data_IF_925906672640
#
_entry.id   IF_925906672640
#
_cell.length_a   1.000
_cell.length_b   1.000
_cell.length_c   1.000
_cell.angle_alpha   90.00
_cell.angle_beta   90.00
_cell.angle_gamma   90.00
#
_symmetry.space_group_name_H-M   'P 1'
#
loop_
_entity.id
_entity.type
_entity.pdbx_description
1 polymer ?
#
# COMPACT_ATOMS: atom_id res chain seq x y z
N UNK A 1 -15.30 -1.13 4.45
CA UNK A 1 -14.61 -1.90 4.89
C UNK A 1 -13.14 -1.78 5.32
N UNK A 2 -12.94 -0.40 5.21
CA UNK A 2 -11.37 0.23 5.55
C UNK A 2 -11.77 0.05 7.26
N UNK A 3 -12.67 0.72 7.97
CA UNK A 3 -12.79 0.73 9.11
C UNK A 3 -12.70 -0.69 9.97
N UNK A 4 -13.18 -1.61 8.99
CA UNK A 4 -13.56 -2.99 9.67
C UNK A 4 -12.10 -3.16 9.45
N UNK A 5 -10.94 -3.47 8.44
CA UNK A 5 -10.07 -4.04 8.38
C UNK A 5 -9.33 -3.35 9.69
N UNK A 6 -8.75 -2.18 9.38
CA UNK A 6 -8.57 -1.36 10.86
C UNK A 6 -9.02 -1.80 12.39
N UNK A 7 -10.11 -2.19 12.80
CA UNK A 7 -10.45 -2.99 13.77
C UNK A 7 -9.70 -4.02 13.89
N UNK A 8 -9.73 -5.09 12.78
CA UNK A 8 -9.43 -6.61 12.51
C UNK A 8 -7.60 -6.63 13.16
N UNK A 9 -7.21 -5.14 12.56
CA UNK A 9 -5.47 -4.66 12.55
C UNK A 9 -5.42 -4.70 14.34
N UNK A 10 -5.72 -4.02 15.07
CA UNK A 10 -6.42 -3.43 16.13
C UNK A 10 -6.57 -4.73 17.26
N UNK A 11 -7.51 -5.36 16.76
CA UNK A 11 -7.63 -6.36 17.59
C UNK A 11 -6.73 -7.54 17.42
N UNK A 12 -6.02 -7.81 16.99
CA UNK A 12 -4.36 -8.62 16.76
C UNK A 12 -3.51 -8.38 16.74
N UNK A 13 -3.16 -6.77 17.07
CA UNK A 13 -2.09 -5.70 17.74
C UNK A 13 -2.56 -5.90 18.78
N UNK A 14 -3.56 -6.31 19.63
CA UNK A 14 -3.78 -6.19 20.92
C UNK A 14 -3.67 -7.58 22.01
N UNK A 15 -4.00 -8.67 20.69
CA UNK A 15 -3.56 -10.00 21.27
C UNK A 15 -1.97 -10.79 21.05
N UNK A 16 -1.41 -9.87 20.19
CA UNK A 16 0.02 -10.06 19.58
C UNK A 16 1.06 -9.51 20.55
N UNK A 17 0.37 -8.14 21.25
CA UNK A 17 1.57 -7.35 22.08
C UNK A 17 2.56 -7.92 22.97
N UNK A 18 2.00 -8.68 23.45
CA UNK A 18 3.44 -9.49 24.53
C UNK A 18 3.93 -10.66 24.41
N UNK A 19 3.70 -11.02 23.10
CA UNK A 19 3.88 -12.69 22.46
C UNK A 19 5.55 -12.13 21.95
N UNK A 20 6.24 -11.43 21.29
CA UNK A 20 7.26 -11.29 20.53
C UNK A 20 8.08 -10.05 21.15
N UNK A 21 9.64 -10.13 21.55
CA UNK A 21 10.33 -9.13 21.90
C UNK A 21 10.40 -8.15 20.66
N UNK A 22 10.31 -8.88 19.57
CA UNK A 22 10.42 -7.61 18.58
C UNK A 22 9.33 -6.81 17.75
N UNK A 23 9.05 -5.89 18.99
CA UNK A 23 7.88 -4.95 18.12
C UNK A 23 7.49 -4.76 16.59
N UNK A 24 8.71 -4.54 15.62
CA UNK A 24 8.36 -4.61 14.61
C UNK A 24 7.91 -5.47 13.84
N UNK A 25 8.82 -6.84 14.24
CA UNK A 25 8.65 -8.34 13.75
C UNK A 25 7.07 -8.45 13.70
N UNK A 26 6.23 -8.33 14.51
CA UNK A 26 5.03 -8.83 14.38
C UNK A 26 4.14 -7.26 13.65
N UNK A 27 4.31 -6.29 13.32
CA UNK A 27 3.79 -4.90 12.41
C UNK A 27 4.21 -6.33 11.48
N UNK A 28 5.44 -6.36 10.97
CA UNK A 28 5.49 -6.61 9.65
C UNK A 28 4.99 -8.16 9.25
N UNK A 29 4.76 -8.92 10.22
CA UNK A 29 4.68 -10.40 9.54
C UNK A 29 3.15 -10.42 10.31
N UNK A 30 2.48 -9.90 10.97
CA UNK A 30 1.18 -10.63 11.32
C UNK A 30 0.28 -9.38 11.30
N UNK A 31 0.69 -7.63 11.75
CA UNK A 31 -0.63 -7.10 11.78
C UNK A 31 -0.86 -6.56 10.44
N UNK A 32 0.31 -6.36 9.15
CA UNK A 32 0.70 -5.75 7.81
C UNK A 32 0.00 -6.55 7.12
N UNK A 33 0.09 -7.99 6.99
CA UNK A 33 -0.73 -9.11 6.16
C UNK A 33 -2.31 -8.83 6.50
N UNK A 34 -3.00 -8.38 7.73
CA UNK A 34 -4.20 -8.44 7.82
C UNK A 34 -4.74 -7.17 7.25
N UNK A 35 -4.17 -5.87 7.44
CA UNK A 35 -4.83 -4.65 6.74
C UNK A 35 -4.40 -4.64 5.24
N UNK A 36 -3.28 -5.12 4.37
CA UNK A 36 -3.14 -5.11 3.51
C UNK A 36 -3.73 -5.86 2.40
N UNK A 37 -4.51 -7.55 3.39
CA UNK A 37 -5.36 -8.27 2.23
C UNK A 37 -6.60 -7.67 1.79
N UNK A 38 -6.71 -7.90 0.86
CA UNK A 38 -7.66 -6.96 -0.23
C UNK A 38 -7.23 -5.48 -0.93
N UNK A 39 -6.05 -4.92 -0.67
CA UNK A 39 -5.63 -4.02 -1.05
C UNK A 39 -5.24 -3.43 -2.28
N UNK A 40 -5.18 -4.71 -2.63
CA UNK A 40 -4.37 -4.50 -4.30
C UNK A 40 -5.54 -4.54 -5.65
N UNK A 41 -6.97 -4.93 -5.21
CA UNK A 41 -7.78 -4.51 -6.13
C UNK A 41 -9.11 -3.54 -5.73
N UNK A 42 -9.19 -2.90 -4.48
CA UNK A 42 -9.45 -1.56 -4.08
C UNK A 42 -9.21 -0.28 -4.09
N UNK A 43 -10.02 0.72 -4.50
CA UNK A 43 -9.40 1.83 -4.51
C UNK A 43 -9.46 2.65 -3.07
N UNK A 44 -8.79 3.31 -3.18
CA UNK A 44 -8.49 3.95 -1.67
C UNK A 44 -8.42 5.58 -2.52
N UNK A 45 -9.34 6.30 -1.43
CA UNK A 45 -9.64 7.81 -1.21
C UNK A 45 -8.52 8.01 -0.23
N UNK A 46 -8.45 9.77 -0.65
CA UNK A 46 -7.04 10.56 0.51
C UNK A 46 -7.55 10.43 1.79
N UNK A 47 -8.88 10.27 2.55
CA UNK A 47 -9.37 10.57 3.70
C UNK A 47 -8.80 8.88 4.21
N UNK A 48 -8.96 7.58 3.51
CA UNK A 48 -8.81 6.46 3.82
C UNK A 48 -7.12 6.09 3.65
N UNK A 49 -6.36 7.06 2.66
CA UNK A 49 -4.60 6.88 2.89
C UNK A 49 -3.85 7.41 4.24
N UNK A 50 -4.95 8.66 4.61
CA UNK A 50 -4.41 9.28 5.63
C UNK A 50 -5.14 8.71 6.91
N UNK A 51 -5.95 7.71 7.12
CA UNK A 51 -6.20 6.60 7.79
C UNK A 51 -5.10 5.61 8.22
N UNK A 52 -4.38 5.01 6.99
CA UNK A 52 -4.19 3.79 6.91
C UNK A 52 -2.00 4.66 7.43
N UNK A 53 -1.95 6.02 7.25
CA UNK A 53 -0.61 6.16 7.46
C UNK A 53 -0.85 6.68 8.72
N UNK A 54 -2.16 7.12 9.88
CA UNK A 54 -2.15 7.07 11.10
C UNK A 54 -2.34 5.73 11.90
N UNK A 55 -2.39 5.28 11.32
CA UNK A 55 -2.87 3.81 12.16
C UNK A 55 -1.07 3.21 11.78
N UNK A 56 -0.17 3.30 11.01
CA UNK A 56 1.05 3.01 10.72
C UNK A 56 1.56 3.91 11.50
N UNK A 57 1.75 4.94 12.04
CA UNK A 57 2.24 5.70 13.13
C UNK A 57 2.08 4.79 14.31
N UNK A 58 0.54 4.92 14.56
CA UNK A 58 0.54 4.45 15.99
C UNK A 58 1.37 3.38 16.45
N UNK A 59 1.26 2.24 15.12
CA UNK A 59 1.58 0.79 15.39
C UNK A 59 3.30 1.46 15.91
N UNK A 60 3.86 2.01 14.91
CA UNK A 60 5.20 1.86 14.84
C UNK A 60 5.99 2.96 16.40
N UNK A 61 5.03 3.45 16.71
CA UNK A 61 5.30 4.81 18.14
C UNK A 61 5.43 3.71 19.59
N UNK A 62 4.97 2.59 19.09
CA UNK A 62 5.01 1.46 20.25
C UNK A 62 6.49 0.70 20.66
N UNK A 63 7.33 1.22 19.68
CA UNK A 63 8.69 0.61 19.54
C UNK A 63 9.48 1.69 20.77
N UNK A 64 8.61 2.77 20.91
CA UNK A 64 9.40 3.12 22.65
C UNK A 64 9.33 4.65 22.58
N UNK A 65 9.11 5.54 23.45
CA UNK A 65 10.27 6.75 23.30
C UNK A 65 11.47 6.63 23.17
N UNK A 66 11.60 8.19 22.92
CA UNK A 66 13.08 8.49 22.36
C UNK A 66 13.62 9.77 23.79
N UNK A 67 14.84 9.45 24.08
CA UNK A 67 15.49 10.13 25.24
C UNK A 67 15.82 10.94 24.68
N UNK A 68 15.55 12.50 25.33
CA UNK A 68 15.61 13.60 24.42
C UNK A 68 17.16 13.80 24.78
N UNK A 69 17.98 14.15 23.96
CA UNK A 69 19.41 14.20 24.11
C UNK A 69 19.67 15.66 24.85
N UNK A 70 18.97 16.64 24.75
CA UNK A 70 19.07 18.12 25.07
C UNK A 70 18.00 18.09 26.60
N UNK A 71 16.97 17.57 26.65
CA UNK A 71 16.55 17.44 27.70
C UNK A 71 16.43 16.82 28.87
N UNK A 72 17.28 15.56 28.08
CA UNK A 72 17.63 14.25 29.52
C UNK A 72 16.12 13.34 29.80
N UNK A 73 14.97 13.72 29.01
CA UNK A 73 13.85 13.46 28.85
C UNK A 73 13.02 12.43 28.29
N UNK A 74 11.67 11.66 28.87
CA UNK A 74 11.31 10.77 27.46
C UNK A 74 10.38 11.32 26.72
N UNK A 75 10.42 11.50 25.47
CA UNK A 75 9.38 11.87 24.35
C UNK A 75 8.81 10.96 23.11
N UNK A 76 7.92 11.30 23.06
CA UNK A 76 7.40 10.53 22.02
C UNK A 76 8.32 11.04 20.34
N UNK A 77 8.52 9.89 19.84
CA UNK A 77 9.07 9.76 18.68
C UNK A 77 8.66 11.01 17.56
N UNK A 78 8.93 11.71 16.98
CA UNK A 78 8.46 12.66 15.61
C UNK A 78 8.11 11.63 14.56
N UNK A 79 7.22 12.06 13.45
CA UNK A 79 7.14 11.04 12.04
C UNK A 79 8.31 10.99 11.57
N UNK A 80 9.11 12.11 11.66
CA UNK A 80 10.16 12.16 10.89
C UNK A 80 10.84 10.60 11.49
N UNK A 81 11.18 11.12 12.34
CA UNK A 81 12.22 10.32 13.48
C UNK A 81 11.76 8.54 12.92
N UNK A 82 10.09 8.17 13.64
CA UNK A 82 9.92 7.19 12.79
C UNK A 82 9.79 6.84 11.26
N UNK A 83 9.62 7.78 10.21
CA UNK A 83 10.47 7.11 8.88
C UNK A 83 12.18 6.94 9.07
N UNK A 84 12.46 7.66 9.29
CA UNK A 84 14.63 6.98 9.49
C UNK A 84 14.67 5.99 10.51
N UNK A 85 14.00 5.87 11.56
CA UNK A 85 14.33 4.47 12.24
C UNK A 85 14.28 2.93 11.93
N UNK A 86 12.94 3.24 10.64
CA UNK A 86 12.53 1.67 9.89
C UNK A 86 13.00 2.10 8.83
N UNK A 87 13.33 2.77 8.13
CA UNK A 87 14.03 2.74 6.75
C UNK A 87 13.00 2.13 5.28
N UNK A 88 11.66 1.78 5.68
CA UNK A 88 10.51 1.32 5.72
C UNK A 88 9.39 1.68 5.13
N UNK A 89 8.96 1.17 3.67
CA UNK A 89 8.30 1.93 2.62
C UNK A 89 6.83 2.01 3.64
N UNK A 90 6.49 3.07 3.76
CA UNK A 90 5.18 3.04 4.28
C UNK A 90 3.51 1.96 4.08
N UNK A 91 3.30 2.07 4.55
CA UNK A 91 2.07 0.92 4.35
C UNK A 91 1.16 1.37 2.45
N UNK A 92 1.24 2.90 2.82
CA UNK A 92 0.87 3.14 1.21
C UNK A 92 1.71 3.04 -0.02
N UNK A 93 2.89 2.44 0.37
CA UNK A 93 4.00 2.70 -0.82
C UNK A 93 3.65 1.10 -0.76
N UNK A 94 4.05 0.40 0.18
CA UNK A 94 3.39 -1.13 -0.19
C UNK A 94 2.65 -1.52 -0.91
N UNK A 95 1.34 -0.81 -0.59
CA UNK A 95 -0.33 -1.09 -1.74
C UNK A 95 -0.05 -0.70 -2.79
N UNK A 96 0.85 0.20 -3.30
CA UNK A 96 1.19 1.03 -4.39
C UNK A 96 1.94 -0.43 -5.16
N UNK A 97 2.85 -0.65 -4.42
CA UNK A 97 3.99 -2.33 -5.36
C UNK A 97 2.95 -3.20 -5.34
N UNK A 98 2.03 -3.61 -4.45
CA UNK A 98 1.46 -4.83 -4.52
C UNK A 98 0.31 -5.10 -5.62
N UNK A 99 -0.53 -3.70 -5.63
CA UNK A 99 -0.92 -3.43 -6.90
C UNK A 99 -0.06 -3.48 -8.32
N UNK A 100 0.91 -2.71 -8.55
CA UNK A 100 1.80 -2.60 -9.67
C UNK A 100 2.18 -4.38 -9.80
N UNK A 101 2.10 -5.25 -8.78
CA UNK A 101 2.70 -6.57 -8.88
C UNK A 101 1.11 -7.59 -9.45
N UNK A 102 0.31 -7.10 -8.78
CA UNK A 102 -0.84 -7.46 -9.29
C UNK A 102 -1.22 -7.48 -10.80
N UNK A 103 -1.48 -5.92 -11.17
CA UNK A 103 -1.11 -5.77 -12.72
C UNK A 103 -0.05 -6.69 -13.60
N UNK A 104 0.89 -6.94 -13.45
CA UNK A 104 1.76 -7.47 -14.21
C UNK A 104 1.30 -9.08 -14.42
N UNK A 105 0.48 -9.40 -12.59
CA UNK A 105 -0.06 -11.01 -12.78
C UNK A 105 -1.08 -10.86 -13.73
N UNK A 106 -1.97 -9.86 -13.59
CA UNK A 106 -3.00 -9.99 -14.34
C UNK A 106 -2.59 -9.83 -16.17
N UNK A 107 -2.05 -8.80 -16.60
CA UNK A 107 -1.54 -8.69 -17.67
C UNK A 107 -0.75 -9.58 -18.13
N UNK A 108 0.03 -10.46 -17.66
CA UNK A 108 0.55 -11.94 -18.22
C UNK A 108 -0.42 -13.07 -18.07
N UNK A 109 -1.85 -13.11 -17.86
CA UNK A 109 -2.60 -13.77 -18.10
C UNK A 109 -3.47 -14.43 -19.29
N UNK A 110 -3.25 -15.80 -19.93
CA UNK A 110 -4.40 -15.93 -21.06
C UNK A 110 -5.03 -14.80 -21.29
N UNK A 111 -5.50 -14.68 -22.45
CA UNK A 111 -6.53 -13.67 -22.83
C UNK A 111 -8.40 -14.57 -22.80
N UNK A 112 -8.36 -15.53 -22.34
CA UNK A 112 -9.66 -16.77 -21.89
C UNK A 112 -9.70 -16.43 -20.62
N UNK A 113 -8.92 -15.81 -19.42
CA UNK A 113 -9.44 -15.53 -17.91
C UNK A 113 -9.70 -14.52 -18.02
N UNK A 114 -10.91 -14.54 -17.18
CA UNK A 114 -11.91 -13.52 -16.95
C UNK A 114 -11.09 -12.40 -16.08
N UNK A 115 -9.62 -12.65 -15.25
CA UNK A 115 -9.36 -10.88 -15.37
C UNK A 115 -8.64 -10.07 -15.97
N UNK A 116 -8.08 -11.18 -17.20
CA UNK A 116 -7.53 -10.18 -18.32
C UNK A 116 -8.82 -9.69 -19.62
N UNK A 117 -9.90 -10.09 -19.37
CA UNK A 117 -10.61 -9.73 -20.31
C UNK A 117 -11.69 -8.42 -19.28
N UNK A 118 -11.40 -8.51 -18.52
CA UNK A 118 -12.14 -7.44 -17.36
C UNK A 118 -10.98 -6.40 -17.63
N UNK A 119 -9.79 -6.38 -17.70
CA UNK A 119 -8.87 -5.34 -17.70
C UNK A 119 -8.38 -5.02 -19.18
N UNK A 120 -8.93 -5.45 -20.00
CA UNK A 120 -8.71 -4.87 -21.70
C UNK A 120 -9.97 -5.17 -22.00
N UNK A 121 -11.61 -5.52 -21.85
CA UNK A 121 -12.43 -5.27 -22.38
C UNK A 121 -13.10 -4.00 -21.89
N UNK A 122 -13.60 -3.23 -22.44
CA UNK A 122 -14.04 -1.92 -22.41
C UNK A 122 -15.95 -2.57 -22.29
N UNK A 123 -16.51 -2.61 -21.17
CA UNK A 123 -17.63 -3.19 -20.90
C UNK A 123 -19.11 -2.04 -21.57
N UNK A 124 -19.64 -2.70 -22.39
CA UNK A 124 -20.36 -1.85 -22.65
C UNK A 124 -21.66 -1.19 -22.23
N UNK A 125 -21.60 0.11 -21.89
CA UNK A 125 -23.01 0.33 -21.36
C UNK A 125 -22.52 1.87 -20.29
N UNK A 126 -23.66 2.85 -20.20
CA UNK A 126 -23.57 4.41 -19.48
C UNK A 126 -23.43 3.96 -18.02
N UNK A 127 -22.31 5.28 -17.55
CA UNK A 127 -22.28 5.16 -16.27
C UNK A 127 -23.28 6.35 -15.47
N UNK A 128 -23.70 5.64 -14.60
CA UNK A 128 -24.44 6.36 -13.48
C UNK A 128 -23.87 7.70 -13.64
N UNK A 129 -25.06 8.58 -13.24
CA UNK A 129 -24.39 10.40 -13.79
C UNK A 129 -24.20 10.47 -11.95
N UNK A 130 -23.35 11.81 -12.03
CA UNK A 130 -22.93 11.91 -10.68
C UNK A 130 -21.27 11.40 -10.10
N UNK A 131 -21.10 11.21 -9.21
CA UNK A 131 -19.32 10.88 -8.74
C UNK A 131 -19.09 9.08 -9.20
N UNK A 132 -19.27 8.41 -10.12
CA UNK A 132 -18.92 7.26 -10.66
C UNK A 132 -17.78 6.93 -9.51
N UNK A 133 -17.61 5.54 -9.04
CA UNK A 133 -16.35 4.81 -8.33
C UNK A 133 -15.24 4.57 -9.26
N UNK A 134 -13.55 5.23 -9.08
CA UNK A 134 -12.47 4.73 -9.68
C UNK A 134 -12.90 3.79 -10.42
N UNK A 135 -12.19 3.29 -11.90
CA UNK A 135 -11.83 2.06 -11.89
C UNK A 135 -10.40 2.02 -11.20
N UNK A 136 -9.90 0.59 -11.67
CA UNK A 136 -9.34 0.15 -10.78
C UNK A 136 -7.83 0.63 -11.85
N UNK A 137 -7.76 0.48 -13.35
CA UNK A 137 -7.34 0.85 -14.35
C UNK A 137 -6.73 2.92 -13.84
N UNK A 138 -8.06 3.02 -13.83
CA UNK A 138 -7.11 4.28 -13.30
C UNK A 138 -6.88 4.62 -12.45
N UNK A 139 -7.09 4.08 -11.07
CA UNK A 139 -5.72 3.97 -10.26
C UNK A 139 -4.38 3.33 -10.38
N UNK A 140 -4.28 2.74 -11.52
CA UNK A 140 -2.93 2.33 -12.09
C UNK A 140 -2.30 3.40 -12.96
N UNK A 141 -3.13 4.77 -13.67
CA UNK A 141 -3.02 5.16 -14.42
C UNK A 141 -1.99 6.29 -13.22
N UNK A 142 -2.88 6.83 -12.24
CA UNK A 142 -2.35 7.37 -11.26
C UNK A 142 -1.25 7.18 -10.20
N UNK A 143 -1.22 5.67 -9.57
CA UNK A 143 0.51 5.31 -10.00
C UNK A 143 1.11 5.80 -10.78
N UNK A 144 0.80 5.61 -11.92
CA UNK A 144 2.32 5.64 -12.99
C UNK A 144 2.12 7.01 -13.42
N UNK A 145 1.89 8.27 -12.57
CA UNK A 145 1.52 9.38 -13.11
C UNK A 145 2.81 9.84 -13.17
N UNK A 146 3.39 10.06 -14.31
CA UNK A 146 4.86 10.41 -15.13
C UNK A 146 5.33 9.41 -16.29
N UNK A 147 4.84 8.33 -16.58
CA UNK A 147 4.80 7.46 -17.70
C UNK A 147 3.36 7.46 -18.34
N UNK A 148 3.21 8.52 -19.12
CA UNK A 148 2.07 8.56 -19.70
C UNK A 148 2.48 8.72 -21.10
N UNK A 149 1.90 7.46 -22.06
CA UNK A 149 2.16 7.20 -22.84
C UNK A 149 2.59 5.54 -22.88
N UNK A 150 3.02 5.26 -22.20
CA UNK A 150 3.73 3.64 -21.79
C UNK A 150 2.60 2.63 -22.11
N UNK A 151 2.53 1.96 -23.18
CA UNK A 151 2.21 0.48 -23.00
C UNK A 151 2.61 -0.04 -21.83
N UNK A 152 1.97 0.06 -20.34
CA UNK A 152 2.51 -1.14 -19.30
C UNK A 152 1.95 -2.17 -19.01
N UNK A 153 1.00 -2.44 -20.04
CA UNK A 153 0.13 -4.53 -20.72
C UNK A 153 1.42 -4.90 -21.00
N UNK A 154 1.66 -4.10 -22.38
CA UNK A 154 3.38 -4.85 -23.34
C UNK A 154 4.19 -4.76 -22.38
N UNK A 155 4.57 -3.50 -21.38
CA UNK A 155 6.22 -3.47 -20.82
C UNK A 155 5.68 -4.39 -19.97
N UNK A 156 4.27 -4.94 -18.78
CA UNK A 156 4.34 -6.03 -17.62
C UNK A 156 5.01 -7.21 -18.44
N UNK A 157 5.34 -7.69 -19.71
CA UNK A 157 5.54 -9.01 -20.50
C UNK A 157 6.84 -9.17 -19.99
N UNK A 158 7.53 -7.97 -19.91
CA UNK A 158 8.89 -8.42 -19.58
C UNK A 158 9.34 -7.87 -18.03
N UNK A 159 9.42 -8.95 -17.38
CA UNK A 159 9.49 -9.21 -15.92
C UNK A 159 10.89 -8.21 -15.65
N UNK A 160 11.54 -8.07 -16.12
CA UNK A 160 12.97 -6.87 -15.54
C UNK A 160 12.65 -5.74 -15.94
N UNK A 161 12.22 -5.06 -17.26
CA UNK A 161 11.52 -3.68 -16.97
C UNK A 161 10.20 -3.74 -16.21
N UNK A 162 9.43 -4.78 -16.22
CA UNK A 162 8.81 -4.02 -15.08
C UNK A 162 9.00 -4.12 -13.70
N UNK A 163 9.59 -5.04 -12.95
CA UNK A 163 10.71 -4.66 -11.90
C UNK A 163 11.31 -3.51 -11.86
N UNK A 164 12.41 -3.36 -12.82
CA UNK A 164 12.75 -1.77 -13.24
C UNK A 164 11.67 -0.52 -12.40
N UNK A 165 10.67 -0.41 -13.03
CA UNK A 165 9.55 0.42 -13.22
C UNK A 165 9.21 0.46 -11.95
N UNK A 166 8.82 -0.52 -11.04
CA UNK A 166 8.04 -0.59 -9.93
C UNK A 166 9.06 -0.20 -8.97
N UNK A 167 10.57 -0.65 -9.14
CA UNK A 167 11.33 0.30 -7.86
C UNK A 167 11.63 1.72 -8.43
N UNK A 168 11.59 1.83 -9.38
CA UNK A 168 11.79 3.22 -9.65
C UNK A 168 10.63 4.05 -9.15
N UNK A 169 9.05 4.09 -9.40
CA UNK A 169 8.12 4.42 -8.60
C UNK A 169 8.34 4.32 -7.35
N UNK A 170 8.69 2.56 -6.47
CA UNK A 170 8.76 2.73 -4.85
C UNK A 170 9.65 3.59 -4.40
N UNK A 171 10.83 3.95 -5.13
CA UNK A 171 11.51 4.49 -4.81
C UNK A 171 11.70 6.23 -5.00
N UNK A 172 10.86 6.63 -5.78
CA UNK A 172 10.20 7.97 -6.24
C UNK A 172 9.11 8.49 -4.96
N UNK A 173 8.56 7.78 -4.04
CA UNK A 173 8.01 7.51 -3.15
C UNK A 173 9.01 6.99 -2.04
N UNK A 174 9.78 7.13 -1.75
CA UNK A 174 10.47 6.93 -0.49
C UNK A 174 11.38 8.17 -0.40
N UNK A 175 10.71 9.57 0.35
CA UNK A 175 11.57 10.12 0.70
C UNK A 175 12.83 10.75 1.09
#
# INVERSE_FOLDING_TARGET
EIKKRLTSGNVCYHSVQNLLSSRLLIYKTIILPVVLYGRETSSLTLKEEHRLRVFENRVLRISGPKRGEVTGGWRKLHNEELHNLYSSPSIIIMIKSRRMRWAEHVARMGETRNAYRLLVGKPEGKRPLGRPRRRWVTILKWILEGWDGIDWIDLAQDRGQWRALVNAVTNLWVP
#
